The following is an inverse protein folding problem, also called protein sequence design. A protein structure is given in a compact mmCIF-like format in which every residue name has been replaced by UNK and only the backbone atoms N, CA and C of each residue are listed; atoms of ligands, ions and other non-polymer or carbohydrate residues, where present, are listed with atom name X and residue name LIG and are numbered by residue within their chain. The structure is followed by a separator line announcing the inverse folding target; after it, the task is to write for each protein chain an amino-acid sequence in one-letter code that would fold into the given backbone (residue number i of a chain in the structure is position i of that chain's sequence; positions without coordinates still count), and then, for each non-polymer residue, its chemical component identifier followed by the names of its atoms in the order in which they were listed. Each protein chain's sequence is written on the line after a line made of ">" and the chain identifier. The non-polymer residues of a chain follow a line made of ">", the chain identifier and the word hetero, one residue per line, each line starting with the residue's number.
data_IF_686280379202
#
_entry.id   IF_686280379202
#
_cell.length_a   1.000
_cell.length_b   1.000
_cell.length_c   1.000
_cell.angle_alpha   90.00
_cell.angle_beta   90.00
_cell.angle_gamma   90.00
#
_symmetry.space_group_name_H-M   'P 1'
#
loop_
_entity.id
_entity.type
_entity.pdbx_description
1 polymer ?
#
# COMPACT_ATOMS: atom_id res chain seq x y z
N UNK A 1 9.26 14.58 18.14
CA UNK A 1 8.45 13.94 17.85
C UNK A 1 9.98 12.63 17.48
N UNK A 2 9.46 11.31 17.51
CA UNK A 2 9.97 10.61 17.38
C UNK A 2 9.08 9.83 15.80
N UNK A 3 10.54 9.54 14.86
CA UNK A 3 9.70 9.41 13.34
C UNK A 3 9.10 8.52 13.46
N UNK A 4 9.48 7.07 13.93
CA UNK A 4 9.03 5.64 14.13
C UNK A 4 7.44 5.87 14.82
N UNK A 5 6.97 6.92 15.85
CA UNK A 5 6.38 7.29 16.39
C UNK A 5 4.91 7.80 15.11
N UNK A 6 5.79 8.62 14.49
CA UNK A 6 4.56 9.61 13.49
C UNK A 6 4.60 8.66 12.37
N UNK A 7 5.15 7.68 11.96
CA UNK A 7 5.11 6.86 10.93
C UNK A 7 4.26 5.65 11.11
N UNK A 8 3.67 5.49 12.75
CA UNK A 8 2.95 4.20 13.08
C UNK A 8 1.41 5.12 13.05
N UNK A 9 1.69 6.28 13.33
CA UNK A 9 0.26 7.45 13.51
C UNK A 9 -0.31 7.40 12.25
N UNK A 10 0.57 7.41 10.87
CA UNK A 10 0.20 7.62 9.77
C UNK A 10 -0.29 6.50 9.36
N UNK A 11 0.40 4.72 9.34
CA UNK A 11 -0.16 4.58 9.16
C UNK A 11 -1.76 3.86 9.50
N UNK A 12 -1.71 3.80 10.90
CA UNK A 12 -2.97 3.87 11.98
C UNK A 12 -4.34 4.45 11.24
N UNK A 13 -3.48 5.50 11.03
CA UNK A 13 -4.84 6.85 9.69
C UNK A 13 -5.11 6.43 8.69
N UNK A 14 -4.07 6.30 7.86
CA UNK A 14 -4.17 5.49 6.34
C UNK A 14 -5.49 3.87 6.67
N UNK A 15 -4.99 3.29 7.45
CA UNK A 15 -6.03 2.22 7.74
C UNK A 15 -7.29 2.63 8.00
N UNK A 16 -7.41 3.47 9.11
CA UNK A 16 -8.87 3.91 9.88
C UNK A 16 -9.47 4.10 8.17
N UNK A 17 -9.00 5.00 7.61
CA UNK A 17 -9.32 5.73 6.16
C UNK A 17 -9.72 5.08 5.40
N UNK A 18 -9.22 3.33 4.82
CA UNK A 18 -9.08 2.93 4.17
C UNK A 18 -10.38 2.04 4.48
N UNK A 19 -10.59 1.64 5.48
CA UNK A 19 -12.21 0.88 5.74
C UNK A 19 -12.83 1.90 6.01
N UNK A 20 -13.34 3.35 6.37
CA UNK A 20 -14.24 3.99 6.23
C UNK A 20 -14.59 4.21 4.54
N UNK A 21 -13.81 4.31 3.41
CA UNK A 21 -14.40 4.43 2.64
C UNK A 21 -14.46 2.77 1.61
N UNK A 22 -14.07 1.80 2.28
CA UNK A 22 -14.24 0.66 1.96
C UNK A 22 -15.90 0.79 2.22
N UNK A 23 -16.24 0.81 3.40
CA UNK A 23 -17.42 0.38 3.82
C UNK A 23 -18.65 1.63 2.81
N UNK A 24 -17.89 2.75 2.97
CA UNK A 24 -18.45 3.58 1.83
C UNK A 24 -18.76 3.04 0.28
N UNK A 25 -18.11 2.60 -0.24
CA UNK A 25 -18.59 1.76 -1.63
C UNK A 25 -19.44 0.39 -1.55
N UNK A 26 -19.49 -0.24 -0.26
CA UNK A 26 -20.00 -1.44 -0.43
C UNK A 26 -21.00 -1.50 0.50
N UNK A 27 -21.64 -0.18 0.80
CA UNK A 27 -22.80 0.06 1.72
C UNK A 27 -23.97 0.47 0.63
N UNK A 28 -23.85 0.60 -1.01
CA UNK A 28 -24.74 1.16 -1.44
C UNK A 28 -24.98 2.11 -1.50
N UNK A 29 -24.54 2.86 -0.02
CA UNK A 29 -24.93 4.13 -0.14
C UNK A 29 -24.55 5.32 -1.29
N UNK A 30 -24.09 4.95 -2.56
CA UNK A 30 -23.66 5.63 -3.00
C UNK A 30 -24.09 6.03 -4.41
N UNK A 31 -25.07 6.98 -4.49
CA UNK A 31 -25.66 7.76 -5.45
C UNK A 31 -25.32 8.15 -6.79
N UNK A 32 -23.67 7.84 -7.16
CA UNK A 32 -23.34 8.05 -8.21
C UNK A 32 -22.46 7.61 -8.56
N UNK A 33 -22.14 6.80 -10.13
CA UNK A 33 -20.47 6.22 -10.00
C UNK A 33 -19.59 7.27 -10.44
N UNK A 34 -20.04 8.55 -10.35
CA UNK A 34 -18.61 9.69 -10.95
C UNK A 34 -17.97 9.73 -9.21
N UNK A 35 -18.87 9.60 -8.07
CA UNK A 35 -18.50 9.28 -6.80
C UNK A 35 -17.47 8.05 -6.43
N UNK A 36 -18.47 6.82 -7.25
CA UNK A 36 -17.75 5.39 -6.82
C UNK A 36 -16.37 5.77 -7.08
N UNK A 37 -15.85 5.57 -8.19
CA UNK A 37 -14.70 6.40 -9.32
C UNK A 37 -13.78 7.62 -8.04
N UNK A 38 -14.23 8.51 -7.94
CA UNK A 38 -13.75 8.87 -6.97
C UNK A 38 -13.19 8.61 -5.92
N UNK A 39 -13.98 7.23 -4.79
CA UNK A 39 -13.73 6.81 -3.82
C UNK A 39 -12.32 5.79 -4.30
N UNK A 40 -13.09 4.99 -5.46
CA UNK A 40 -12.04 4.09 -6.10
C UNK A 40 -10.32 4.86 -5.84
N UNK A 41 -10.56 5.91 -6.54
CA UNK A 41 -9.37 6.66 -6.57
C UNK A 41 -8.18 7.03 -5.14
N UNK A 42 -9.49 7.54 -4.37
CA UNK A 42 -8.77 7.46 -3.39
C UNK A 42 -8.10 6.51 -2.61
N UNK A 43 -8.74 5.35 -2.27
CA UNK A 43 -8.85 3.71 -1.86
C UNK A 43 -7.09 3.41 -2.55
N UNK A 44 -7.28 3.81 -3.78
CA UNK A 44 -5.73 3.06 -4.66
C UNK A 44 -4.29 3.91 -4.04
N UNK A 45 -4.92 5.61 -3.99
CA UNK A 45 -3.57 6.47 -3.75
C UNK A 45 -3.44 6.10 -2.43
N UNK A 46 -4.33 5.71 -1.38
CA UNK A 46 -4.11 5.61 0.01
C UNK A 46 -3.18 3.87 0.20
N UNK A 47 -3.85 2.72 -0.58
CA UNK A 47 -3.06 1.95 -0.68
C UNK A 47 -1.36 1.78 -0.67
N UNK A 48 -1.42 2.55 -2.41
CA UNK A 48 -0.35 2.77 -2.82
C UNK A 48 0.86 3.67 -1.76
N UNK A 49 0.40 4.86 -1.11
CA UNK A 49 1.44 5.48 0.22
C UNK A 49 1.30 4.18 1.22
N UNK A 50 0.61 3.31 1.21
CA UNK A 50 0.59 2.66 2.75
C UNK A 50 1.53 1.36 2.39
N UNK A 51 1.66 1.01 1.61
CA UNK A 51 2.63 0.38 0.67
C UNK A 51 4.32 0.16 0.35
N UNK A 52 4.21 1.84 0.36
CA UNK A 52 5.54 2.85 0.38
C UNK A 52 6.27 3.01 1.72
N UNK A 53 5.35 3.07 2.88
CA UNK A 53 5.24 3.25 4.01
C UNK A 53 5.98 2.01 4.16
N UNK A 54 5.46 0.83 4.24
CA UNK A 54 5.42 -0.33 4.26
C UNK A 54 7.11 -0.61 3.99
N UNK A 55 7.28 -0.68 2.94
CA UNK A 55 8.59 -0.51 2.37
C UNK A 55 9.72 0.56 2.84
N UNK A 56 9.81 1.67 3.40
CA UNK A 56 10.67 2.26 3.86
C UNK A 56 10.51 1.82 5.48
N UNK A 57 9.85 0.80 6.02
CA UNK A 57 9.93 -0.07 7.22
C UNK A 57 11.06 -1.60 7.56
N UNK A 58 10.42 -1.86 6.55
CA UNK A 58 10.47 -3.28 5.98
C UNK A 58 12.19 -3.14 4.95
N UNK A 59 13.17 -2.62 5.07
CA UNK A 59 14.35 -2.74 4.35
C UNK A 59 14.32 -3.79 3.27
N UNK A 60 13.20 -4.03 1.86
CA UNK A 60 13.29 -5.29 1.65
C UNK A 60 14.21 -5.33 0.46
N UNK A 61 15.39 -5.06 0.56
CA UNK A 61 16.69 -5.38 0.43
C UNK A 61 16.80 -6.87 0.23
N UNK A 62 16.95 -7.30 -0.92
CA UNK A 62 17.51 -9.14 -0.87
C UNK A 62 17.64 -9.17 0.43
N UNK A 63 16.97 -10.25 1.07
CA UNK A 63 17.29 -11.16 1.63
C UNK A 63 18.08 -12.16 1.07
N UNK A 64 19.50 -12.05 1.76
CA UNK A 64 20.70 -13.32 1.46
C UNK A 64 20.09 -14.25 1.60
N UNK A 65 18.66 -14.74 1.84
CA UNK A 65 18.53 -16.21 1.84
C UNK A 65 17.60 -16.17 0.51
N UNK A 66 17.56 -15.81 -0.51
CA UNK A 66 16.85 -16.09 -2.00
C UNK A 66 18.11 -16.83 -3.28
N UNK A 67 17.64 -17.77 -3.46
CA UNK A 67 18.47 -18.80 -4.08
C UNK A 67 19.17 -17.71 -5.65
N UNK A 68 20.31 -17.23 -5.67
CA UNK A 68 20.98 -16.96 -6.47
C UNK A 68 21.52 -17.79 -7.95
N UNK A 69 20.49 -17.54 -8.67
CA UNK A 69 20.20 -18.27 -10.44
C UNK A 69 21.50 -17.68 -11.07
N UNK A 70 22.84 -17.64 -11.17
CA UNK A 70 23.39 -17.12 -12.34
C UNK A 70 22.70 -17.54 -13.68
N UNK A 71 22.50 -17.13 -14.47
CA UNK A 71 22.01 -17.24 -15.79
C UNK A 71 23.43 -16.93 -16.62
N UNK A 72 24.34 -18.09 -16.65
CA UNK A 72 25.37 -18.04 -17.82
C UNK A 72 24.74 -17.96 -19.07
N UNK A 73 25.74 -17.11 -19.74
CA UNK A 73 25.17 -17.08 -21.14
C UNK A 73 25.86 -18.25 -22.08
N UNK A 74 24.94 -19.17 -23.07
CA UNK A 74 25.21 -20.87 -23.54
C UNK A 74 26.55 -20.00 -24.01
N UNK A 75 27.73 -21.29 -23.88
CA UNK A 75 29.11 -21.60 -24.65
C UNK A 75 28.50 -21.83 -25.61
N UNK A 76 29.00 -20.44 -26.44
CA UNK A 76 29.59 -20.18 -28.11
C UNK A 76 30.75 -21.35 -28.39
#
# INVERSE_FOLDING_TARGET
>A
MNLESAIVQLNRFITHRLQVLSLSVTSGGIDNMEKYNYIIGQINALEATRQELSNLLDNKEQKNEGTVIDIKPPKT
#
